data_IF_915038014647
#
_entry.id   IF_915038014647
#
_cell.length_a   1.000
_cell.length_b   1.000
_cell.length_c   1.000
_cell.angle_alpha   90.00
_cell.angle_beta   90.00
_cell.angle_gamma   90.00
#
_symmetry.space_group_name_H-M   'P 1'
#
loop_
_entity.id
_entity.type
_entity.pdbx_description
1 polymer ?
#
# COMPACT_ATOMS: atom_id res chain seq x y z
N UNK A 1 11.59 -1.70 -16.62
CA UNK A 1 12.35 -0.98 -16.12
C UNK A 1 12.72 -1.07 -14.47
N UNK A 2 13.91 -0.52 -14.53
CA UNK A 2 15.06 -0.81 -12.87
C UNK A 2 14.34 0.58 -12.16
N UNK A 3 14.33 0.71 -11.17
CA UNK A 3 14.13 1.67 -10.28
C UNK A 3 14.58 1.50 -8.65
N UNK A 4 15.32 2.05 -8.30
CA UNK A 4 15.72 2.01 -6.67
C UNK A 4 14.35 1.96 -5.68
N UNK A 5 14.69 0.98 -4.43
CA UNK A 5 14.50 0.46 -3.82
C UNK A 5 13.98 1.48 -2.84
N UNK A 6 12.68 2.08 -2.55
CA UNK A 6 12.75 2.74 -1.41
C UNK A 6 12.74 2.68 -0.04
N UNK A 7 13.64 1.83 0.19
CA UNK A 7 14.14 1.30 1.29
C UNK A 7 15.37 1.15 1.63
N UNK A 8 15.97 1.55 0.07
CA UNK A 8 17.29 2.03 0.19
C UNK A 8 18.01 3.21 1.38
N UNK A 9 19.01 2.78 1.93
CA UNK A 9 19.98 3.84 3.01
C UNK A 9 21.44 4.14 1.99
N UNK A 10 21.16 5.13 2.04
CA UNK A 10 22.42 6.02 1.41
C UNK A 10 22.93 6.42 2.65
N UNK A 11 24.84 6.51 2.40
CA UNK A 11 25.22 6.90 4.10
C UNK A 11 27.24 6.78 3.50
N UNK A 12 27.66 8.30 4.20
CA UNK A 12 29.08 8.51 4.07
C UNK A 12 29.56 7.65 5.15
N UNK A 13 30.87 7.22 5.24
CA UNK A 13 31.51 6.65 6.14
C UNK A 13 33.27 6.69 5.49
N UNK A 14 34.20 7.58 6.04
CA UNK A 14 35.61 7.98 5.34
C UNK A 14 35.71 8.03 4.23
N UNK A 15 34.79 8.99 3.62
CA UNK A 15 34.98 9.76 2.31
C UNK A 15 34.10 8.26 1.50
N UNK A 16 33.71 6.97 1.55
CA UNK A 16 33.40 6.50 1.04
C UNK A 16 31.46 6.15 0.87
N UNK A 17 30.88 5.78 0.19
CA UNK A 17 29.10 5.90 -0.32
C UNK A 17 29.40 4.56 -0.06
N UNK A 18 27.77 4.34 1.12
CA UNK A 18 27.38 2.61 0.85
C UNK A 18 25.90 2.61 0.77
N UNK A 19 25.53 1.79 -0.15
CA UNK A 19 24.33 1.73 -0.31
C UNK A 19 23.65 0.37 0.65
N UNK A 20 22.38 0.25 1.54
CA UNK A 20 22.00 -0.32 2.11
C UNK A 20 20.39 -0.70 1.65
N UNK A 21 20.22 -2.24 1.29
CA UNK A 21 19.16 -2.51 0.63
C UNK A 21 18.77 -3.16 2.21
N UNK A 22 17.62 -4.61 1.89
CA UNK A 22 16.27 -5.34 2.59
C UNK A 22 17.78 -6.48 3.68
N UNK A 23 18.75 -6.66 2.34
CA UNK A 23 19.69 -7.87 2.87
C UNK A 23 20.40 -7.29 4.34
N UNK A 24 20.53 -6.00 4.75
CA UNK A 24 20.88 -5.22 6.18
C UNK A 24 23.08 -5.47 5.11
N UNK A 25 22.48 -6.16 4.10
CA UNK A 25 23.98 -6.01 3.95
C UNK A 25 24.90 -4.73 3.50
N UNK A 26 25.94 -4.18 3.53
CA UNK A 26 26.60 -2.66 2.78
C UNK A 26 27.24 -3.17 1.49
N UNK A 27 26.98 -2.31 0.73
CA UNK A 27 27.43 -2.26 -0.86
C UNK A 27 28.20 -0.60 -0.84
N UNK A 28 29.40 -0.98 -1.02
CA UNK A 28 30.43 -0.11 -0.77
C UNK A 28 30.38 0.70 -2.51
N UNK A 29 30.22 1.84 -2.62
CA UNK A 29 30.13 2.55 -3.96
C UNK A 29 31.59 3.45 -4.46
N UNK A 30 32.16 2.91 -5.92
CA UNK A 30 33.54 3.24 -5.02
C UNK A 30 33.85 5.02 -5.54
N UNK A 31 34.84 5.62 -5.27
CA UNK A 31 35.01 7.30 -4.95
C UNK A 31 34.60 7.77 -6.48
N UNK A 32 34.73 6.94 -7.30
CA UNK A 32 34.87 7.87 -8.49
C UNK A 32 33.29 7.57 -9.65
N UNK A 33 32.49 7.20 -8.62
CA UNK A 33 31.21 7.71 -8.96
C UNK A 33 30.38 8.83 -8.17
N UNK A 34 30.07 9.80 -8.65
CA UNK A 34 29.68 10.86 -8.04
C UNK A 34 28.25 11.18 -7.54
N UNK A 35 27.87 11.82 -6.96
CA UNK A 35 26.91 12.23 -6.27
C UNK A 35 25.91 12.64 -6.78
N UNK A 36 25.99 13.96 -8.43
CA UNK A 36 25.37 13.88 -9.29
C UNK A 36 24.49 12.92 -10.27
N UNK A 37 25.90 11.41 -10.38
CA UNK A 37 25.62 10.59 -11.15
C UNK A 37 24.63 9.58 -10.83
N UNK A 38 24.79 9.94 -8.99
CA UNK A 38 23.85 8.44 -8.56
C UNK A 38 22.50 9.23 -8.19
N UNK A 39 21.95 10.37 -8.32
CA UNK A 39 21.38 10.85 -8.64
C UNK A 39 20.27 10.45 -9.71
N UNK A 40 21.24 10.69 -10.89
CA UNK A 40 20.61 10.75 -12.39
C UNK A 40 20.26 9.15 -12.30
N UNK A 41 21.02 8.02 -11.80
CA UNK A 41 20.48 6.43 -11.90
C UNK A 41 19.21 6.66 -11.00
N UNK A 42 19.40 7.18 -10.06
CA UNK A 42 17.73 7.38 -9.38
C UNK A 42 16.43 8.16 -10.09
N UNK A 43 17.05 8.57 -10.83
CA UNK A 43 15.67 9.69 -11.45
C UNK A 43 15.99 9.16 -13.13
N UNK A 44 16.32 8.11 -13.85
CA UNK A 44 16.99 8.39 -15.28
C UNK A 44 17.31 7.03 -15.95
N UNK A 45 17.49 5.68 -15.49
CA UNK A 45 17.80 4.19 -15.74
C UNK A 45 16.47 3.90 -15.55
N UNK A 46 16.72 3.44 -16.64
CA UNK A 46 15.31 2.44 -17.09
C UNK A 46 15.48 0.85 -17.36
N UNK A 47 16.93 1.22 -18.73
CA UNK A 47 17.02 -0.79 -18.98
C UNK A 47 18.26 -1.15 -18.30
N UNK A 48 18.33 -2.20 -18.20
CA UNK A 48 18.91 -2.99 -17.26
C UNK A 48 20.57 -2.25 -18.15
N UNK A 49 21.39 -2.50 -19.63
CA UNK A 49 21.99 -2.17 -20.43
C UNK A 49 22.67 -1.32 -19.76
N UNK A 50 21.90 0.19 -19.43
CA UNK A 50 21.92 1.71 -19.63
C UNK A 50 22.65 1.62 -18.16
N UNK A 51 22.29 0.46 -17.20
CA UNK A 51 22.62 0.72 -15.76
C UNK A 51 23.89 -0.04 -15.82
N UNK A 52 24.14 -1.39 -16.47
CA UNK A 52 25.27 -1.79 -16.74
C UNK A 52 26.39 -1.23 -17.15
N UNK A 53 26.41 -0.50 -18.38
CA UNK A 53 26.90 0.35 -18.94
C UNK A 53 27.81 1.68 -17.78
N UNK A 54 27.05 1.62 -16.78
CA UNK A 54 27.75 3.14 -16.45
C UNK A 54 27.97 2.15 -14.86
N UNK A 55 27.44 1.20 -14.33
CA UNK A 55 27.83 0.73 -13.14
C UNK A 55 28.83 0.06 -13.38
N UNK A 56 28.89 -1.11 -14.08
CA UNK A 56 29.67 -2.25 -14.60
C UNK A 56 28.52 -3.43 -13.91
N UNK A 57 29.20 -4.72 -14.87
CA UNK A 57 27.88 -5.71 -14.27
C UNK A 57 27.96 -6.01 -13.42
N UNK A 58 29.47 -6.05 -12.38
CA UNK A 58 29.35 -6.68 -11.07
C UNK A 58 28.61 -5.71 -10.46
N UNK A 59 28.81 -4.84 -10.18
CA UNK A 59 27.97 -3.83 -9.25
C UNK A 59 26.62 -3.74 -9.69
N UNK A 60 26.26 -3.70 -10.73
CA UNK A 60 24.78 -4.12 -10.86
C UNK A 60 24.09 -5.39 -10.76
N UNK A 61 25.19 -6.67 -10.47
CA UNK A 61 24.47 -7.68 -9.97
C UNK A 61 24.43 -7.81 -8.49
N UNK A 62 25.24 -7.03 -7.86
CA UNK A 62 25.09 -6.79 -6.55
C UNK A 62 24.07 -6.35 -6.12
N UNK A 63 24.02 -4.78 -6.94
CA UNK A 63 22.75 -4.13 -6.27
C UNK A 63 21.42 -4.85 -6.77
N UNK A 64 21.16 -5.33 -7.32
CA UNK A 64 19.79 -6.32 -7.58
C UNK A 64 19.84 -7.72 -6.90
N UNK A 65 20.97 -8.22 -6.81
CA UNK A 65 20.98 -9.51 -5.50
C UNK A 65 20.39 -8.96 -4.22
N UNK A 66 20.95 -7.89 -4.18
CA UNK A 66 20.57 -7.64 -2.06
C UNK A 66 19.28 -6.52 -2.70
N UNK A 67 18.66 -6.65 -3.53
CA UNK A 67 17.33 -6.33 -3.78
C UNK A 67 17.16 -4.30 -3.65
N UNK A 68 18.50 -3.85 -3.70
CA UNK A 68 18.46 -1.99 -4.34
C UNK A 68 18.05 -1.64 -5.32
N UNK A 69 18.62 -2.49 -6.44
CA UNK A 69 17.69 -2.33 -7.72
C UNK A 69 16.49 -3.18 -7.77
N UNK A 70 15.65 -2.75 -8.05
CA UNK A 70 14.66 -3.68 -8.69
C UNK A 70 13.95 -3.84 -10.32
N UNK A 71 14.01 -5.31 -10.42
CA UNK A 71 13.45 -4.89 -11.90
C UNK A 71 11.75 -5.23 -12.53
N UNK A 72 11.56 -4.44 -11.59
CA UNK A 72 9.47 -4.50 -11.85
C UNK A 72 9.10 -3.44 -12.40
N UNK A 73 8.29 -3.71 -13.57
CA UNK A 73 7.42 -2.36 -14.45
C UNK A 73 6.87 -2.00 -12.98
N UNK A 74 7.14 -1.42 -12.44
CA UNK A 74 6.83 -0.19 -11.01
C UNK A 74 6.48 0.71 -12.52
N UNK A 75 4.56 1.27 -12.65
CA UNK A 75 4.36 2.20 -12.85
C UNK A 75 4.74 2.88 -11.71
N UNK A 76 5.53 4.18 -11.84
CA UNK A 76 6.22 5.39 -10.76
C UNK A 76 5.26 6.59 -10.51
N UNK A 77 4.24 7.28 -11.48
CA UNK A 77 3.30 7.88 -11.23
C UNK A 77 2.10 7.21 -11.07
N UNK A 78 2.06 5.59 -11.02
CA UNK A 78 1.16 4.74 -9.53
C UNK A 78 1.07 5.97 -8.76
N UNK A 79 -0.45 5.69 -8.06
CA UNK A 79 -0.82 5.86 -6.84
C UNK A 79 0.16 4.91 -5.67
N UNK A 80 -0.01 3.64 -6.38
CA UNK A 80 0.37 2.30 -5.97
C UNK A 80 1.88 2.08 -5.91
N UNK A 81 2.86 2.76 -6.44
CA UNK A 81 3.81 2.50 -6.79
C UNK A 81 4.99 1.99 -5.77
N UNK A 82 4.76 2.79 -4.57
CA UNK A 82 5.62 2.69 -3.45
C UNK A 82 5.13 1.22 -2.46
N UNK A 83 3.79 0.96 -2.63
CA UNK A 83 3.13 -0.36 -1.70
C UNK A 83 3.80 -1.29 -2.83
N UNK A 84 3.63 -1.09 -4.02
CA UNK A 84 3.80 -2.57 -5.20
C UNK A 84 5.31 -2.65 -4.86
N UNK A 85 6.41 -1.58 -4.80
CA UNK A 85 7.54 -1.96 -4.42
C UNK A 85 7.85 -2.56 -3.16
N UNK A 86 7.16 -2.34 -2.05
CA UNK A 86 7.36 -2.96 -0.73
C UNK A 86 6.63 -4.36 -0.82
N UNK A 87 5.72 -4.62 -1.70
CA UNK A 87 5.56 -5.97 -2.08
C UNK A 87 6.29 -6.66 -3.10
N UNK A 88 6.60 -6.17 -3.80
CA UNK A 88 7.64 -6.54 -4.49
C UNK A 88 9.28 -7.49 -3.79
N UNK A 89 9.47 -6.41 -3.08
CA UNK A 89 10.93 -6.69 -2.17
C UNK A 89 10.60 -7.64 -1.10
N UNK A 90 9.22 -7.62 -0.85
CA UNK A 90 9.37 -8.61 0.77
C UNK A 90 8.40 -9.88 0.25
N UNK A 91 8.11 -10.44 -0.41
CA UNK A 91 6.63 -10.95 -0.81
C UNK A 91 7.00 -12.00 -2.21
N UNK A 92 7.76 -11.42 -3.00
CA UNK A 92 7.70 -12.28 -4.53
C UNK A 92 6.16 -12.01 -5.14
N UNK A 93 4.99 -11.83 -4.59
CA UNK A 93 4.29 -12.16 -4.60
C UNK A 93 3.50 -10.71 -5.86
N UNK A 94 2.52 -11.22 -6.29
CA UNK A 94 1.84 -10.24 -7.73
C UNK A 94 1.07 -9.47 -6.36
N UNK A 95 1.39 -7.92 -6.67
CA UNK A 95 0.44 -6.72 -5.57
C UNK A 95 -1.02 -7.25 -6.34
N UNK A 96 -1.24 -7.68 -7.48
CA UNK A 96 -2.44 -8.04 -7.57
C UNK A 96 -3.61 -9.33 -7.22
N UNK A 97 -3.14 -9.58 -6.21
CA UNK A 97 -3.61 -10.51 -5.73
C UNK A 97 -4.39 -9.47 -4.51
N UNK A 98 -3.93 -8.69 -3.96
CA UNK A 98 -4.54 -7.39 -3.33
C UNK A 98 -5.73 -6.85 -3.39
N UNK A 99 -5.62 -6.19 -4.59
CA UNK A 99 -6.52 -5.73 -5.20
C UNK A 99 -8.10 -6.45 -5.82
N UNK A 100 -7.78 -8.11 -5.84
CA UNK A 100 -8.85 -9.35 -6.05
C UNK A 100 -9.43 -9.54 -5.18
N UNK A 101 -8.92 -9.01 -3.98
CA UNK A 101 -9.53 -9.21 -2.45
C UNK A 101 -10.73 -8.94 -2.13
N UNK A 102 -11.92 -8.73 -1.98
CA UNK A 102 -13.36 -8.44 -1.19
C UNK A 102 -12.82 -8.92 0.86
N UNK A 103 -12.94 -7.64 1.10
CA UNK A 103 -13.10 -7.67 2.14
C UNK A 103 -14.19 -7.30 3.38
N UNK A 104 -14.67 -7.86 4.20
CA UNK A 104 -15.52 -7.64 5.19
C UNK A 104 -15.43 -6.96 6.32
N UNK A 105 -15.80 -5.57 6.56
CA UNK A 105 -15.51 -4.98 8.06
C UNK A 105 -16.65 -4.92 9.20
N UNK A 106 -16.63 -5.46 9.92
CA UNK A 106 -17.66 -5.54 10.85
C UNK A 106 -17.48 -4.03 11.98
N UNK A 107 -18.06 -3.48 12.01
CA UNK A 107 -17.98 -2.29 12.58
C UNK A 107 -17.43 -0.75 11.34
N UNK A 108 -17.95 0.49 11.94
CA UNK A 108 -17.67 1.80 11.46
C UNK A 108 -17.08 2.76 12.43
N UNK A 109 -17.12 1.69 13.68
CA UNK A 109 -16.15 2.58 15.18
C UNK A 109 -14.69 3.10 14.95
N UNK A 110 -13.61 3.39 15.95
CA UNK A 110 -12.59 3.78 15.69
C UNK A 110 -11.78 2.68 14.86
N UNK A 111 -12.15 1.24 14.95
CA UNK A 111 -11.03 0.62 14.51
C UNK A 111 -11.04 0.15 12.86
N UNK A 112 -12.35 -0.07 12.70
CA UNK A 112 -13.33 -0.18 11.41
C UNK A 112 -13.15 1.35 10.56
N UNK A 113 -12.83 2.22 10.87
CA UNK A 113 -12.44 3.66 9.87
C UNK A 113 -11.23 3.16 9.51
N UNK A 114 -9.78 2.94 10.83
CA UNK A 114 -8.34 2.86 10.46
C UNK A 114 -8.62 1.90 9.18
N UNK A 115 -8.86 0.56 9.84
CA UNK A 115 -8.72 -0.61 8.60
C UNK A 115 -9.03 -0.78 7.63
N UNK A 116 -10.20 -0.06 7.35
CA UNK A 116 -11.47 0.40 6.27
C UNK A 116 -10.43 1.64 5.42
N UNK A 117 -9.95 2.49 5.95
CA UNK A 117 -8.83 3.49 5.17
C UNK A 117 -7.30 2.74 4.90
N UNK A 118 -7.20 2.12 5.19
CA UNK A 118 -5.40 1.52 5.39
C UNK A 118 -5.78 0.44 4.68
N UNK A 119 -6.58 -0.40 4.57
CA UNK A 119 -6.88 -1.69 3.24
C UNK A 119 -7.58 -0.73 1.85
N UNK A 120 -7.88 0.22 1.72
CA UNK A 120 -8.39 0.74 1.01
C UNK A 120 -6.75 1.64 0.37
N UNK A 121 -6.02 2.09 0.83
CA UNK A 121 -5.02 2.58 0.10
C UNK A 121 -3.61 1.66 0.04
N UNK A 122 -3.82 0.32 0.87
CA UNK A 122 -2.92 -0.67 0.62
C UNK A 122 -3.45 -1.23 -0.59
N UNK A 123 -4.74 -1.01 -1.28
CA UNK A 123 -4.94 -1.71 -2.58
C UNK A 123 -6.12 -2.38 -2.55
N UNK A 124 -7.02 -2.69 -1.42
CA UNK A 124 -8.02 -3.67 -1.69
C UNK A 124 -9.24 -2.62 -2.27
N UNK A 125 -9.56 -3.44 -3.81
CA UNK A 125 -10.56 -2.57 -4.40
C UNK A 125 -12.15 -2.80 -3.78
N UNK A 126 -12.01 -3.69 -3.25
CA UNK A 126 -13.72 -3.84 -2.88
C UNK A 126 -13.62 -4.37 -0.65
N UNK A 127 -14.30 -2.97 -0.39
CA UNK A 127 -14.97 -3.59 0.98
C UNK A 127 -16.87 -3.24 1.19
N UNK A 128 -16.32 -4.29 1.76
CA UNK A 128 -17.70 -4.22 2.48
C UNK A 128 -17.63 -3.57 3.88
N UNK A 129 -18.85 -2.91 4.39
CA UNK A 129 -18.83 -2.18 5.71
C UNK A 129 -19.98 -2.31 6.23
N UNK A 130 -20.24 -3.02 7.32
CA UNK A 130 -21.64 -3.29 8.35
C UNK A 130 -21.48 -2.49 9.14
N UNK A 131 -22.15 -1.38 10.30
CA UNK A 131 -22.58 -1.33 10.74
C UNK A 131 -23.85 -0.28 11.05
N UNK A 132 -24.46 -0.29 12.11
CA UNK A 132 -25.79 0.61 12.19
C UNK A 132 -26.15 1.90 13.11
N UNK A 133 -24.48 2.71 13.77
CA UNK A 133 -24.57 3.42 14.42
C UNK A 133 -24.70 4.60 13.41
N UNK A 134 -24.98 5.79 14.29
CA UNK A 134 -25.25 7.48 13.58
C UNK A 134 -23.52 8.10 14.37
N UNK A 135 -23.12 9.29 13.54
CA UNK A 135 -22.08 9.53 13.96
C UNK A 135 -23.10 10.64 15.10
N UNK A 136 -21.83 10.35 16.24
CA UNK A 136 -22.20 11.20 17.59
C UNK A 136 -20.80 12.00 17.71
N UNK A 137 -21.21 13.47 18.64
CA UNK A 137 -19.89 14.21 18.86
C UNK A 137 -18.67 13.61 19.84
N UNK A 138 -19.32 12.52 20.47
CA UNK A 138 -18.42 11.55 21.19
C UNK A 138 -17.46 10.99 20.62
N UNK A 139 -18.06 10.86 19.48
CA UNK A 139 -16.78 9.95 18.09
C UNK A 139 -15.56 10.18 17.43
N UNK A 140 -15.76 11.65 17.87
CA UNK A 140 -14.98 12.43 16.76
C UNK A 140 -13.49 12.66 17.15
N UNK A 141 -12.91 11.90 18.80
CA UNK A 141 -12.06 11.91 19.15
C UNK A 141 -11.06 10.54 19.07
N UNK A 142 -11.52 9.92 18.36
CA UNK A 142 -11.53 8.49 17.70
C UNK A 142 -11.52 7.75 16.30
N UNK A 143 -12.86 8.46 16.37
CA UNK A 143 -12.95 8.10 14.60
C UNK A 143 -12.79 8.80 13.36
N UNK A 144 -11.35 8.42 12.92
CA UNK A 144 -10.32 9.69 11.99
C UNK A 144 -11.43 9.97 10.87
N UNK A 145 -12.15 9.49 10.55
CA UNK A 145 -13.00 9.66 9.15
C UNK A 145 -14.46 10.48 9.49
N UNK A 146 -14.42 10.73 10.74
CA UNK A 146 -15.56 11.81 11.01
C UNK A 146 -15.15 12.85 11.42
N UNK A 147 -16.05 13.61 11.45
CA UNK A 147 -16.06 15.53 11.15
C UNK A 147 -17.20 16.05 11.98
N UNK A 148 -17.02 17.53 12.26
CA UNK A 148 -18.48 17.89 13.13
C UNK A 148 -19.66 17.88 12.48
N UNK A 149 -19.12 18.13 10.86
CA UNK A 149 -20.35 18.38 9.43
C UNK A 149 -20.79 16.92 9.43
N UNK A 150 -20.25 15.81 10.03
CA UNK A 150 -20.65 14.59 9.94
C UNK A 150 -21.96 14.09 11.22
N UNK A 151 -21.98 14.77 12.04
CA UNK A 151 -22.52 14.25 13.62
C UNK A 151 -24.24 14.35 12.71
N UNK A 152 -24.99 13.71 13.34
CA UNK A 152 -26.16 12.75 12.45
C UNK A 152 -26.29 12.34 11.32
N UNK A 153 -25.40 11.65 10.71
CA UNK A 153 -25.64 11.12 10.10
C UNK A 153 -25.16 9.80 9.99
N UNK A 154 -25.25 8.36 8.98
CA UNK A 154 -24.84 7.53 9.24
C UNK A 154 -23.57 7.17 8.88
N UNK A 155 -22.64 6.20 10.18
CA UNK A 155 -21.05 6.23 9.92
C UNK A 155 -20.86 5.62 8.25
N UNK A 156 -21.77 4.64 8.16
CA UNK A 156 -20.90 3.59 7.02
C UNK A 156 -21.14 4.49 5.69
N UNK A 157 -22.11 5.20 5.74
CA UNK A 157 -22.03 6.31 4.03
C UNK A 157 -21.24 7.06 4.30
N UNK A 158 -21.05 8.01 5.57
CA UNK A 158 -20.01 8.92 5.35
C UNK A 158 -18.11 8.40 5.18
N UNK A 159 -18.18 7.03 5.90
CA UNK A 159 -17.26 6.50 5.73
C UNK A 159 -16.77 6.54 4.28
N UNK A 160 -17.73 5.44 3.49
CA UNK A 160 -17.67 4.90 2.21
C UNK A 160 -17.68 6.60 1.18
N UNK A 161 -18.25 7.49 1.27
CA UNK A 161 -17.93 8.50 0.56
C UNK A 161 -16.53 9.09 0.81
N UNK A 162 -15.95 9.51 2.07
CA UNK A 162 -14.61 10.00 2.31
C UNK A 162 -13.66 8.92 2.11
N UNK A 163 -13.90 7.23 2.21
CA UNK A 163 -12.95 6.28 1.10
C UNK A 163 -12.87 6.28 -0.41
N UNK A 164 -13.70 7.05 -0.88
CA UNK A 164 -13.84 6.91 -2.10
C UNK A 164 -13.52 8.34 -2.60
N UNK A 165 -13.20 9.70 -1.60
CA UNK A 165 -12.81 10.40 -1.78
C UNK A 165 -11.06 10.33 -2.20
N UNK A 166 -10.56 9.38 -0.71
CA UNK A 166 -9.12 9.50 -1.18
C UNK A 166 -8.86 8.51 -1.76
N UNK A 167 -9.49 7.44 -2.34
CA UNK A 167 -9.22 6.63 -3.56
C UNK A 167 -10.10 5.83 -4.07
N UNK A 168 -10.71 6.91 -5.65
CA UNK A 168 -11.81 6.03 -6.38
C UNK A 168 -11.62 5.04 -6.87
N UNK A 169 -10.76 4.41 -7.16
CA UNK A 169 -10.36 2.82 -7.09
C UNK A 169 -11.05 1.63 -6.40
N UNK A 170 -11.55 1.99 -5.15
CA UNK A 170 -12.24 1.23 -3.96
C UNK A 170 -13.67 1.86 -3.98
N UNK A 171 -14.15 0.27 -3.91
CA UNK A 171 -15.79 0.54 -3.82
C UNK A 171 -16.20 -0.61 -2.53
N UNK A 172 -16.82 0.65 -1.85
CA UNK A 172 -17.09 0.42 -0.32
C UNK A 172 -18.55 0.26 -0.96
N UNK A 173 -19.01 -0.39 -0.33
CA UNK A 173 -20.29 -1.45 -0.16
C UNK A 173 -20.96 -1.28 1.13
N UNK A 174 -21.94 0.02 1.31
CA UNK A 174 -22.40 0.14 2.74
C UNK A 174 -23.34 -0.87 3.39
N UNK A 175 -23.33 -1.82 4.20
CA UNK A 175 -24.85 -2.33 4.92
C UNK A 175 -25.07 -2.32 6.07
N UNK A 176 -26.24 -1.10 6.62
CA UNK A 176 -26.68 -0.90 7.69
C UNK A 176 -27.38 -1.91 8.21
N UNK A 177 -26.69 -2.78 9.31
CA UNK A 177 -26.80 -3.95 10.34
C UNK A 177 -26.90 -3.83 11.38
N UNK A 178 -27.43 -4.49 12.20
CA UNK A 178 -26.64 -4.66 13.77
C UNK A 178 -26.60 -5.97 13.35
N UNK A 179 -25.25 -6.65 13.20
CA UNK A 179 -24.48 -7.24 13.31
C UNK A 179 -24.68 -8.35 14.41
N UNK A 180 -25.29 -9.40 14.46
CA UNK A 180 -26.03 -9.78 15.92
C UNK A 180 -25.68 -11.86 15.55
N UNK A 181 -25.45 -12.17 14.20
CA UNK A 181 -24.70 -13.27 13.96
C UNK A 181 -25.02 -13.56 13.05
N UNK A 182 -24.28 -14.83 12.16
CA UNK A 182 -23.69 -14.95 10.67
C UNK A 182 -24.37 -15.11 9.86
N UNK A 183 -26.11 -15.74 10.50
CA UNK A 183 -26.81 -15.59 9.83
C UNK A 183 -27.45 -14.43 8.95
N UNK A 184 -27.37 -13.30 9.99
CA UNK A 184 -27.81 -12.03 9.84
C UNK A 184 -27.06 -11.40 8.34
N UNK A 185 -25.63 -11.56 8.72
CA UNK A 185 -24.19 -11.29 7.38
C UNK A 185 -24.72 -11.89 6.38
N UNK A 186 -25.05 -13.21 6.21
CA UNK A 186 -25.18 -14.26 5.28
C UNK A 186 -26.71 -13.68 4.30
N UNK A 187 -27.25 -13.43 5.39
CA UNK A 187 -29.09 -12.61 4.34
C UNK A 187 -28.61 -11.52 3.68
N UNK A 188 -27.41 -10.43 4.81
CA UNK A 188 -27.43 -9.41 3.98
C UNK A 188 -25.96 -9.03 2.75
N UNK A 189 -25.74 -10.10 2.78
CA UNK A 189 -24.03 -10.10 2.37
C UNK A 189 -24.46 -10.84 0.68
N UNK A 190 -25.27 -11.53 1.11
CA UNK A 190 -25.74 -12.53 -0.24
C UNK A 190 -25.92 -11.76 -1.51
N UNK A 191 -24.91 -12.50 -2.61
CA UNK A 191 -24.76 -11.83 -3.69
C UNK A 191 -24.23 -10.69 -3.83
N UNK A 192 -23.42 -10.51 -2.71
CA UNK A 192 -22.31 -9.04 -2.96
C UNK A 192 -20.88 -9.80 -2.16
N UNK A 193 -21.00 -11.10 -1.80
CA UNK A 193 -20.08 -11.41 -1.30
C UNK A 193 -20.03 -13.05 -1.66
N UNK A 194 -19.31 -13.87 -1.98
CA UNK A 194 -19.08 -15.08 -2.93
C UNK A 194 -18.75 -16.09 -2.20
N UNK A 195 -18.26 -15.99 -0.35
CA UNK A 195 -17.58 -16.65 0.31
C UNK A 195 -18.69 -17.08 1.20
N UNK A 196 -18.89 -18.56 1.50
CA UNK A 196 -20.32 -19.16 2.42
C UNK A 196 -19.20 -18.28 3.97
N UNK A 197 -19.75 -18.05 5.04
CA UNK A 197 -19.22 -18.29 6.33
C UNK A 197 -19.44 -19.89 6.58
N UNK A 198 -17.95 -20.67 6.67
CA UNK A 198 -18.09 -22.00 7.32
C UNK A 198 -18.48 -21.76 8.54
N UNK A 199 -19.08 -23.00 8.62
CA UNK A 199 -19.34 -23.65 9.87
C UNK A 199 -18.57 -24.54 10.56
#
# INVERSE_FOLDING_TARGET
>A
MFYVNSYVFAYKKEGIMYLRGRSMREIAIEPQISQEFINDLFNSCKELLEIEEVLGSKLTFELLNEQILISDEIDIDSRYSRTKGYYSLFYNEEYNKIQNKTVLVLGAGALGCYISLSLSMYGVRKLIVADYDIIEPSNLNRQILYTELDVGKEKINVLSEKIHKYNSDVQVVPISIKVSSVEELEKHCCGIWEYRFYR
#
